data_IF_770609700900
#
_entry.id   IF_770609700900
#
_cell.length_a   1.000
_cell.length_b   1.000
_cell.length_c   1.000
_cell.angle_alpha   90.00
_cell.angle_beta   90.00
_cell.angle_gamma   90.00
#
_symmetry.space_group_name_H-M   'P 1'
#
loop_
_entity.id
_entity.type
_entity.pdbx_description
1 polymer ?
#
# COMPACT_ATOMS: atom_id res chain seq x y z
N UNK A 1 0.65 30.11 -21.14
CA UNK A 1 1.58 28.67 -22.29
C UNK A 1 0.27 27.62 -22.21
N UNK A 2 0.77 27.23 -23.39
CA UNK A 2 -0.42 26.68 -24.48
C UNK A 2 -0.31 25.26 -23.60
N UNK A 3 -1.05 24.58 -23.27
CA UNK A 3 -1.22 22.97 -22.43
C UNK A 3 -1.35 22.45 -23.90
N UNK A 4 -0.39 21.89 -24.31
CA UNK A 4 -0.12 20.67 -25.31
C UNK A 4 -1.23 19.54 -24.52
N UNK A 5 -2.27 19.19 -25.35
CA UNK A 5 -3.04 18.12 -25.62
C UNK A 5 -2.12 16.64 -25.53
N UNK A 6 -1.65 16.02 -24.72
CA UNK A 6 -1.26 14.84 -24.42
C UNK A 6 -2.10 13.71 -24.28
N UNK A 7 -1.84 13.18 -25.74
CA UNK A 7 -3.20 11.83 -25.79
C UNK A 7 -3.23 11.48 -24.77
N UNK A 8 -4.54 10.56 -24.45
CA UNK A 8 -4.79 9.76 -23.35
C UNK A 8 -3.82 8.38 -23.33
N UNK A 9 -3.11 8.00 -24.38
CA UNK A 9 -2.08 7.20 -24.32
C UNK A 9 -0.80 7.58 -24.07
N UNK A 10 -0.69 8.68 -24.02
CA UNK A 10 0.69 9.32 -23.92
C UNK A 10 0.91 9.35 -22.31
N UNK A 11 -0.63 9.88 -21.58
CA UNK A 11 -0.65 9.57 -19.88
C UNK A 11 -0.92 8.59 -19.71
N UNK A 12 -1.13 7.59 -20.11
CA UNK A 12 -1.15 6.31 -19.47
C UNK A 12 0.10 5.44 -19.40
N UNK A 13 1.30 5.64 -21.08
CA UNK A 13 2.85 5.29 -20.96
C UNK A 13 3.49 6.08 -19.95
N UNK A 14 3.25 7.36 -19.65
CA UNK A 14 3.88 7.94 -18.87
C UNK A 14 3.91 7.50 -17.52
N UNK A 15 2.55 7.01 -17.10
CA UNK A 15 2.11 6.38 -15.36
C UNK A 15 2.68 5.59 -15.33
N UNK A 16 3.15 5.02 -16.26
CA UNK A 16 4.17 3.43 -16.61
C UNK A 16 5.67 3.95 -16.51
N UNK A 17 5.86 4.85 -16.77
CA UNK A 17 7.36 5.22 -17.49
C UNK A 17 8.35 5.49 -16.36
N UNK A 18 7.58 6.42 -15.38
CA UNK A 18 7.91 6.39 -14.10
C UNK A 18 8.71 7.84 -13.84
N UNK A 19 8.59 8.46 -14.47
CA UNK A 19 8.43 10.05 -15.07
C UNK A 19 8.53 10.91 -13.84
N UNK A 20 9.83 11.49 -13.68
CA UNK A 20 9.22 12.53 -11.81
C UNK A 20 8.17 13.92 -12.25
N UNK A 21 7.10 13.16 -11.95
CA UNK A 21 6.15 14.20 -12.03
C UNK A 21 5.73 15.16 -11.01
N UNK A 22 6.19 16.58 -10.88
CA UNK A 22 5.42 17.50 -9.57
C UNK A 22 3.58 17.55 -9.43
N UNK A 23 3.69 16.81 -9.17
CA UNK A 23 1.89 16.38 -8.70
C UNK A 23 1.31 17.74 -8.42
N UNK A 24 2.25 19.05 -7.24
CA UNK A 24 1.83 20.11 -6.86
C UNK A 24 1.32 20.70 -8.20
N UNK A 25 1.97 20.82 -9.08
CA UNK A 25 2.01 21.98 -10.34
C UNK A 25 0.98 21.48 -11.67
N UNK A 26 0.93 20.21 -11.83
CA UNK A 26 0.02 19.56 -12.91
C UNK A 26 -1.60 19.83 -12.36
N UNK A 27 -2.03 20.22 -13.64
CA UNK A 27 -3.51 20.24 -13.46
C UNK A 27 -4.40 18.96 -12.81
N UNK A 28 -5.23 19.22 -11.68
CA UNK A 28 -5.47 18.21 -11.00
C UNK A 28 -5.87 16.83 -11.56
N UNK A 29 -6.98 16.49 -12.87
CA UNK A 29 -7.47 15.88 -13.63
C UNK A 29 -6.48 14.97 -13.92
N UNK A 30 -5.48 15.84 -14.50
CA UNK A 30 -4.05 14.50 -14.99
C UNK A 30 -3.42 14.15 -14.28
N UNK A 31 -3.04 14.71 -12.64
CA UNK A 31 -2.57 14.44 -11.64
C UNK A 31 -2.98 12.82 -10.76
N UNK A 32 -4.54 13.21 -11.16
CA UNK A 32 -5.49 11.76 -10.82
C UNK A 32 -5.27 11.00 -11.56
N UNK A 33 -5.21 11.07 -12.64
CA UNK A 33 -5.25 9.73 -13.89
C UNK A 33 -4.05 9.17 -13.77
N UNK A 34 -2.46 10.24 -13.55
CA UNK A 34 -1.12 9.81 -13.37
C UNK A 34 -1.19 8.60 -12.56
N UNK A 35 -1.48 9.17 -11.20
CA UNK A 35 -1.69 8.40 -10.11
C UNK A 35 -2.50 7.02 -10.15
N UNK A 36 -3.88 7.31 -10.79
CA UNK A 36 -4.38 5.74 -10.39
C UNK A 36 -4.18 5.12 -11.43
N UNK A 37 -4.08 5.15 -12.41
CA UNK A 37 -3.23 3.93 -13.41
C UNK A 37 -2.43 3.10 -12.22
N UNK A 38 -1.85 3.22 -12.05
CA UNK A 38 -0.56 2.31 -11.34
C UNK A 38 -1.22 1.57 -9.64
N UNK A 39 -1.78 2.49 -9.33
CA UNK A 39 -2.37 2.01 -7.87
C UNK A 39 -3.78 1.19 -8.74
N UNK A 40 -4.43 1.38 -9.38
CA UNK A 40 -5.51 0.19 -9.77
C UNK A 40 -4.72 -0.85 -10.49
N UNK A 41 -3.83 -0.63 -10.77
CA UNK A 41 -2.59 -1.97 -11.63
C UNK A 41 -2.34 -2.24 -10.41
N UNK A 42 -1.82 -2.20 -9.53
CA UNK A 42 -1.27 -2.96 -7.72
C UNK A 42 -2.94 -3.45 -7.25
N UNK A 43 -3.67 -2.77 -7.44
CA UNK A 43 -4.88 -3.94 -6.53
C UNK A 43 -5.22 -4.93 -7.70
N UNK A 44 -5.03 -5.05 -8.84
CA UNK A 44 -5.57 -5.93 -9.69
C UNK A 44 -4.27 -7.20 -9.36
N UNK A 45 -3.19 -6.70 -9.15
CA UNK A 45 -2.01 -7.53 -8.91
C UNK A 45 -2.00 -8.23 -7.67
N UNK A 46 -2.54 -7.41 -6.50
CA UNK A 46 -2.54 -7.78 -5.44
C UNK A 46 -3.46 -8.78 -5.49
N UNK A 47 -5.32 -8.74 -5.74
CA UNK A 47 -6.09 -9.74 -6.31
C UNK A 47 -5.99 -10.74 -6.77
N UNK A 48 -5.52 -10.58 -8.02
CA UNK A 48 -4.61 -11.81 -8.75
C UNK A 48 -3.66 -12.90 -7.47
N UNK A 49 -2.63 -12.58 -6.78
CA UNK A 49 -1.62 -13.17 -6.38
C UNK A 49 -2.53 -13.79 -5.27
N UNK A 50 -3.71 -13.41 -4.47
CA UNK A 50 -4.61 -14.20 -3.67
C UNK A 50 -5.30 -15.23 -4.24
N UNK A 51 -5.41 -15.38 -5.38
CA UNK A 51 -6.63 -16.19 -6.14
C UNK A 51 -5.99 -17.43 -6.50
N UNK A 52 -4.66 -16.55 -7.04
CA UNK A 52 -3.21 -17.28 -7.66
C UNK A 52 -2.85 -18.55 -6.30
N UNK A 53 -2.89 -18.36 -4.91
CA UNK A 53 -2.09 -18.41 -3.49
C UNK A 53 -3.49 -19.46 -3.19
N UNK A 54 -4.94 -19.27 -3.13
CA UNK A 54 -5.69 -20.29 -2.64
C UNK A 54 -5.67 -21.62 -3.68
N UNK A 55 -5.43 -21.37 -4.61
CA UNK A 55 -5.59 -21.82 -5.85
C UNK A 55 -4.47 -23.49 -5.76
N UNK A 56 -3.33 -23.06 -5.86
CA UNK A 56 -1.94 -23.49 -5.21
C UNK A 56 -1.97 -24.40 -3.54
N UNK A 57 -2.77 -23.28 -3.02
CA UNK A 57 -2.72 -24.19 -1.14
C UNK A 57 -4.05 -25.32 -1.63
N UNK A 58 -5.27 -25.23 -2.30
CA UNK A 58 -6.33 -26.21 -2.58
C UNK A 58 -5.55 -27.16 -2.81
N UNK A 59 -4.59 -27.23 -3.72
CA UNK A 59 -4.37 -28.67 -4.20
C UNK A 59 -3.44 -29.57 -3.20
N UNK A 60 -2.91 -29.13 -2.19
CA UNK A 60 -1.99 -29.60 -1.61
C UNK A 60 -2.87 -30.62 -0.38
N UNK A 61 -4.27 -30.89 -0.60
CA UNK A 61 -5.45 -31.64 0.21
C UNK A 61 -6.15 -30.14 1.27
N UNK A 62 -7.68 -31.21 1.66
CA UNK A 62 -8.59 -30.33 2.02
C UNK A 62 -8.07 -29.96 3.85
N UNK A 63 -7.13 -30.03 4.18
CA UNK A 63 -6.88 -30.32 5.39
C UNK A 63 -5.86 -29.27 5.35
N UNK A 64 -4.78 -29.18 4.36
CA UNK A 64 -4.18 -27.80 4.28
C UNK A 64 -4.75 -26.61 3.95
N UNK A 65 -5.93 -27.08 3.16
CA UNK A 65 -6.50 -25.54 2.91
C UNK A 65 -7.74 -25.25 4.14
N UNK A 66 -7.59 -26.60 4.88
CA UNK A 66 -8.72 -25.51 6.22
C UNK A 66 -7.30 -24.88 7.02
N UNK A 67 -6.59 -25.35 7.65
CA UNK A 67 -5.35 -24.63 8.30
C UNK A 67 -4.58 -23.46 7.47
N UNK A 68 -4.95 -23.46 6.40
CA UNK A 68 -4.12 -21.76 5.73
C UNK A 68 -5.84 -21.09 5.79
N UNK A 69 -6.55 -21.17 5.56
CA UNK A 69 -8.35 -20.15 5.82
C UNK A 69 -8.31 -19.65 7.39
N UNK A 70 -7.20 -20.30 8.29
CA UNK A 70 -7.64 -20.14 9.75
C UNK A 70 -6.03 -19.32 9.68
N UNK A 71 -4.99 -19.31 9.06
CA UNK A 71 -4.02 -18.42 9.07
C UNK A 71 -4.44 -17.48 8.68
N UNK A 72 -4.98 -17.45 7.44
CA UNK A 72 -5.48 -16.00 6.49
C UNK A 72 -6.15 -15.50 7.27
N UNK A 73 -7.34 -15.35 8.05
CA UNK A 73 -8.25 -15.04 8.62
C UNK A 73 -7.56 -14.16 9.53
N UNK A 74 -6.22 -14.81 10.49
CA UNK A 74 -5.69 -14.18 11.70
C UNK A 74 -4.66 -13.27 10.78
N UNK A 75 -3.77 -13.93 9.97
CA UNK A 75 -3.52 -12.66 8.81
C UNK A 75 -3.86 -11.50 8.70
N UNK A 76 -5.44 -11.29 7.93
CA UNK A 76 -6.26 -10.64 7.90
C UNK A 76 -6.65 -9.27 8.76
N UNK A 77 -6.47 -10.01 10.34
CA UNK A 77 -6.55 -9.31 11.57
C UNK A 77 -5.25 -8.09 11.52
N UNK A 78 -3.74 -9.02 11.22
CA UNK A 78 -2.95 -8.21 11.40
C UNK A 78 -2.42 -7.43 10.37
N UNK A 79 -2.72 -7.33 8.99
CA UNK A 79 -3.03 -6.52 8.21
C UNK A 79 -3.94 -5.53 8.37
N UNK A 80 -5.21 -5.42 8.78
CA UNK A 80 -5.99 -4.25 9.26
C UNK A 80 -5.78 -3.38 10.14
N UNK A 81 -4.64 -4.28 11.27
CA UNK A 81 -4.16 -2.91 12.11
C UNK A 81 -2.95 -2.03 11.40
N UNK A 82 -2.36 -2.76 10.26
CA UNK A 82 -1.00 -2.25 9.91
C UNK A 82 -1.11 -1.45 9.02
N UNK A 83 -2.66 -1.66 8.06
CA UNK A 83 -3.42 -0.87 7.14
C UNK A 83 -4.08 0.62 7.78
N UNK A 84 -4.40 0.31 8.93
CA UNK A 84 -4.59 1.35 10.04
C UNK A 84 -3.47 2.67 10.40
N UNK A 85 -2.52 1.88 10.40
CA UNK A 85 -1.21 3.04 10.49
C UNK A 85 -0.99 3.56 9.18
N UNK A 86 -0.97 2.29 8.33
CA UNK A 86 -0.62 3.19 6.76
C UNK A 86 -1.18 4.22 6.51
N UNK A 87 -2.61 4.09 6.44
CA UNK A 87 -3.41 4.90 6.13
C UNK A 87 -3.44 6.49 7.07
N UNK A 88 -3.42 6.40 7.85
CA UNK A 88 -2.91 7.49 8.90
C UNK A 88 -1.88 8.58 8.76
N UNK A 89 -0.82 7.48 8.55
CA UNK A 89 0.32 7.68 8.33
C UNK A 89 -0.05 8.71 6.68
N UNK A 90 0.15 8.16 5.74
CA UNK A 90 -0.15 8.73 4.47
C UNK A 90 -1.10 9.72 4.23
N UNK A 91 -2.11 9.34 5.25
CA UNK A 91 -2.88 10.88 5.50
C UNK A 91 -2.27 11.92 5.78
N UNK A 92 -2.01 11.95 6.89
CA UNK A 92 -0.81 12.90 7.67
C UNK A 92 0.06 13.31 7.17
N UNK A 93 1.38 12.83 5.97
CA UNK A 93 2.12 13.47 4.97
C UNK A 93 1.44 13.96 4.21
N UNK A 94 0.15 13.17 3.74
CA UNK A 94 0.22 14.49 2.60
C UNK A 94 -0.23 15.36 2.74
N UNK A 95 -1.14 15.96 4.02
CA UNK A 95 -1.72 17.05 5.10
C UNK A 95 -0.50 17.81 4.81
N UNK A 96 1.04 17.55 5.33
CA UNK A 96 1.96 18.42 5.44
C UNK A 96 2.57 18.54 3.94
N UNK A 97 2.72 18.08 3.39
CA UNK A 97 3.11 18.06 1.50
C UNK A 97 1.97 19.09 1.35
N UNK A 98 0.87 19.24 1.24
CA UNK A 98 0.18 19.56 0.86
C UNK A 98 0.02 21.33 1.45
N UNK A 99 0.29 21.61 3.30
CA UNK A 99 0.57 22.81 3.90
C UNK A 99 2.47 23.14 3.23
N UNK A 100 2.96 22.81 2.15
CA UNK A 100 4.29 23.27 1.76
C UNK A 100 5.53 22.99 3.10
N UNK A 101 5.02 21.96 4.33
CA UNK A 101 6.18 21.96 5.15
C UNK A 101 6.76 20.42 5.06
N UNK A 102 7.59 20.44 4.06
CA UNK A 102 8.37 19.09 4.45
C UNK A 102 8.91 18.71 5.42
N UNK A 103 9.68 19.35 5.94
CA UNK A 103 10.37 19.27 7.43
C UNK A 103 9.45 18.99 8.65
N UNK A 104 7.92 19.19 8.41
CA UNK A 104 6.79 18.39 9.17
C UNK A 104 6.72 17.23 8.30
N UNK A 105 6.65 17.06 7.41
CA UNK A 105 6.20 15.87 6.33
C UNK A 105 7.33 14.69 7.21
N UNK A 106 8.56 15.10 6.41
CA UNK A 106 9.48 13.63 7.20
C UNK A 106 9.45 13.81 8.61
N UNK A 107 9.75 14.80 9.79
CA UNK A 107 9.23 14.30 10.76
C UNK A 107 7.46 13.46 11.20
N UNK A 108 6.56 13.29 10.58
CA UNK A 108 5.60 12.47 10.51
C UNK A 108 5.55 11.20 9.96
N UNK A 109 6.53 11.02 9.07
CA UNK A 109 7.06 9.75 8.31
C UNK A 109 7.88 8.67 9.36
N UNK A 110 9.18 9.82 10.06
CA UNK A 110 9.95 9.06 10.40
C UNK A 110 8.75 8.43 12.08
N UNK A 111 8.09 9.19 12.78
CA UNK A 111 7.88 8.81 13.62
C UNK A 111 6.69 7.89 13.57
N UNK A 112 5.76 7.75 12.18
CA UNK A 112 5.15 6.54 11.79
C UNK A 112 5.44 5.47 11.88
N UNK A 113 7.10 5.47 10.81
CA UNK A 113 7.68 4.58 11.07
C UNK A 113 8.10 4.01 12.05
N UNK A 114 8.36 4.69 13.47
CA UNK A 114 9.16 4.22 14.78
C UNK A 114 7.62 4.10 15.37
N UNK A 115 6.64 4.37 15.08
CA UNK A 115 5.18 3.09 15.38
C UNK A 115 4.85 2.09 14.69
N UNK A 116 5.07 2.06 13.55
CA UNK A 116 5.26 0.60 13.09
C UNK A 116 5.71 -0.28 13.71
N UNK A 117 7.24 0.13 13.97
CA UNK A 117 8.18 -0.87 14.40
C UNK A 117 7.91 -1.35 16.12
N UNK A 118 7.19 -0.53 16.75
CA UNK A 118 6.72 -0.50 18.27
C UNK A 118 5.33 -1.41 18.14
N UNK A 119 4.48 -1.13 17.10
CA UNK A 119 3.69 -2.08 16.88
C UNK A 119 3.84 -3.31 16.18
N UNK A 120 4.62 -3.63 15.26
CA UNK A 120 4.94 -4.91 14.90
C UNK A 120 5.83 -5.66 15.94
N UNK A 121 6.66 -5.02 16.94
CA UNK A 121 7.32 -5.53 18.19
C UNK A 121 6.12 -6.30 19.33
N UNK A 122 5.42 -5.19 19.02
CA UNK A 122 4.07 -5.74 19.97
C UNK A 122 3.42 -6.85 19.69
N UNK A 123 3.09 -6.81 18.55
CA UNK A 123 2.64 -7.80 17.95
C UNK A 123 3.54 -9.41 17.64
N UNK A 124 4.29 -8.52 17.28
CA UNK A 124 5.40 -10.20 16.56
C UNK A 124 5.93 -10.64 17.88
N UNK A 125 6.63 -10.19 19.04
CA UNK A 125 7.14 -10.45 20.25
C UNK A 125 6.23 -11.64 21.24
N UNK A 126 4.98 -11.37 21.46
CA UNK A 126 3.89 -12.03 22.06
C UNK A 126 3.97 -13.75 20.96
N UNK A 127 3.80 -13.38 19.92
CA UNK A 127 3.05 -14.46 18.44
C UNK A 127 4.77 -15.35 19.00
N UNK A 128 5.89 -15.13 18.74
CA UNK A 128 7.02 -16.13 18.89
C UNK A 128 7.26 -16.47 20.18
N UNK A 129 6.85 -16.27 20.94
CA UNK A 129 7.29 -16.64 22.47
C UNK A 129 5.88 -17.94 22.91
N UNK A 130 5.01 -18.01 22.07
CA UNK A 130 3.97 -18.65 22.51
C UNK A 130 3.63 -19.82 21.54
N UNK A 131 5.02 -20.14 20.31
CA UNK A 131 4.58 -20.48 19.06
C UNK A 131 6.17 -21.37 19.71
N UNK A 132 7.18 -21.38 20.72
CA UNK A 132 7.92 -22.17 21.03
C UNK A 132 7.92 -23.34 22.36
N UNK A 133 6.83 -23.97 22.40
CA UNK A 133 6.51 -24.86 23.33
C UNK A 133 5.38 -25.97 23.20
#
# INVERSE_FOLDING_TARGET
MAQKRTGWWEDVRASLAGEEHDYTQAPLNRAIVLLAIPMVLEMCMESLFGIVDIFFVAKLGAEAAAAVGVTETLMTVMYSLAMGIALATTAMVARRIGEKDGDGAARAAVQAVLLGIGAAVLVGVPAVWRGGG
#
